data_IF_178808126992
#
_entry.id   IF_178808126992
#
_cell.length_a   1.000
_cell.length_b   1.000
_cell.length_c   1.000
_cell.angle_alpha   90.00
_cell.angle_beta   90.00
_cell.angle_gamma   90.00
#
_symmetry.space_group_name_H-M   'P 1'
#
loop_
_entity.id
_entity.type
_entity.pdbx_description
1 polymer ?
#
# COMPACT_ATOMS: atom_id res chain seq x y z
N UNK A 1 25.59 15.24 48.50
CA UNK A 1 26.47 15.28 49.55
C UNK A 1 26.23 14.25 50.31
N UNK A 2 26.98 13.35 50.21
CA UNK A 2 27.24 12.01 50.94
C UNK A 2 28.29 11.51 51.78
N UNK A 3 28.82 12.01 52.70
CA UNK A 3 29.40 12.24 54.26
C UNK A 3 30.38 10.85 53.65
N UNK A 4 31.71 10.32 53.48
CA UNK A 4 32.51 9.28 53.60
C UNK A 4 33.20 9.20 54.70
N UNK A 5 32.26 8.30 55.50
CA UNK A 5 32.76 8.27 56.77
C UNK A 5 34.24 7.53 56.52
N UNK A 6 35.20 7.73 57.29
CA UNK A 6 36.80 7.56 57.35
C UNK A 6 36.59 6.54 58.74
N UNK A 7 36.56 5.31 57.85
CA UNK A 7 37.08 4.04 58.67
C UNK A 7 38.58 3.64 58.74
N UNK A 8 38.96 3.87 60.34
CA UNK A 8 40.19 3.99 60.86
C UNK A 8 40.16 1.90 60.88
N UNK A 9 40.49 1.28 59.93
CA UNK A 9 40.56 0.07 59.98
C UNK A 9 42.35 -0.03 60.86
N UNK A 10 42.13 -0.24 62.46
CA UNK A 10 43.50 -0.72 62.68
C UNK A 10 44.49 -1.57 62.64
N UNK A 11 45.59 -1.83 61.92
CA UNK A 11 46.53 -2.68 61.75
C UNK A 11 46.64 -3.42 62.81
N UNK A 12 46.12 -4.98 63.15
CA UNK A 12 46.51 -6.10 63.84
C UNK A 12 47.09 -7.02 62.99
N UNK A 13 48.26 -7.17 63.20
CA UNK A 13 49.46 -8.10 62.60
C UNK A 13 48.98 -9.61 62.69
N UNK A 14 47.90 -9.85 62.77
CA UNK A 14 47.67 -11.40 62.85
C UNK A 14 47.78 -11.85 61.42
N UNK A 15 48.65 -12.77 61.26
CA UNK A 15 49.18 -13.33 59.27
C UNK A 15 47.72 -13.95 59.74
N UNK A 16 46.71 -13.84 58.97
CA UNK A 16 45.97 -15.00 58.63
C UNK A 16 46.14 -16.17 57.68
N UNK A 17 45.93 -17.60 58.22
CA UNK A 17 46.11 -18.50 57.42
C UNK A 17 45.84 -18.76 56.22
N UNK A 18 46.77 -19.42 55.23
CA UNK A 18 46.87 -19.55 54.02
C UNK A 18 45.13 -19.72 53.72
N UNK A 19 44.60 -20.80 54.13
CA UNK A 19 43.31 -21.45 54.05
C UNK A 19 42.52 -20.12 53.85
N UNK A 20 42.43 -19.41 54.78
CA UNK A 20 41.30 -17.97 54.88
C UNK A 20 41.92 -16.98 54.17
N UNK A 21 42.95 -16.80 53.49
CA UNK A 21 43.27 -15.72 52.30
C UNK A 21 42.90 -16.59 51.30
N UNK A 22 42.32 -18.19 50.78
CA UNK A 22 42.03 -18.82 49.48
C UNK A 22 40.63 -18.49 49.62
N UNK A 23 40.03 -18.54 50.65
CA UNK A 23 38.44 -18.78 50.70
C UNK A 23 38.21 -17.34 50.63
N UNK A 24 38.65 -16.33 51.28
CA UNK A 24 38.28 -14.80 50.74
C UNK A 24 38.46 -14.50 49.25
N UNK A 25 39.75 -14.76 48.91
CA UNK A 25 39.64 -14.98 47.33
C UNK A 25 39.01 -15.69 46.55
N UNK A 26 38.70 -16.81 46.76
CA UNK A 26 37.52 -17.31 46.04
C UNK A 26 36.02 -16.66 46.53
N UNK A 27 35.70 -16.47 47.72
CA UNK A 27 34.17 -15.87 47.37
C UNK A 27 34.16 -14.05 46.98
N UNK A 28 35.45 -13.67 46.96
CA UNK A 28 35.75 -12.44 46.13
C UNK A 28 35.39 -12.64 44.47
N UNK A 29 36.18 -13.57 44.21
CA UNK A 29 36.52 -14.11 42.69
C UNK A 29 34.44 -14.70 42.15
N UNK A 30 34.06 -15.00 43.24
CA UNK A 30 32.38 -15.38 42.94
C UNK A 30 31.44 -14.43 42.70
N UNK A 31 31.81 -13.27 43.58
CA UNK A 31 31.22 -12.36 43.96
C UNK A 31 31.21 -11.25 42.49
N UNK A 32 32.69 -10.63 41.84
CA UNK A 32 32.78 -10.39 40.58
C UNK A 32 32.34 -11.27 39.71
N UNK A 33 32.24 -12.68 39.32
CA UNK A 33 31.73 -13.31 38.66
C UNK A 33 29.87 -13.50 38.49
N UNK A 34 29.23 -13.22 39.49
CA UNK A 34 27.87 -12.46 39.44
C UNK A 34 27.37 -11.54 39.41
N UNK A 35 28.19 -10.04 39.82
CA UNK A 35 28.31 -9.28 39.20
C UNK A 35 28.38 -8.39 37.91
N UNK A 36 29.33 -9.64 37.39
CA UNK A 36 29.75 -9.54 36.01
C UNK A 36 28.59 -9.88 34.70
N UNK A 37 27.89 -11.37 35.28
CA UNK A 37 26.82 -11.70 34.84
C UNK A 37 25.45 -10.79 34.82
N UNK A 38 25.01 -10.16 35.74
CA UNK A 38 23.79 -9.28 36.32
C UNK A 38 24.16 -8.10 35.03
N UNK A 39 25.37 -7.71 35.32
CA UNK A 39 25.87 -6.62 34.23
C UNK A 39 25.60 -7.01 32.29
N UNK A 40 25.88 -8.33 32.35
CA UNK A 40 25.34 -8.77 30.79
C UNK A 40 23.99 -8.88 31.18
N UNK A 41 23.39 -9.57 31.89
CA UNK A 41 22.02 -9.90 31.57
C UNK A 41 21.11 -8.50 31.74
N UNK A 42 20.97 -7.81 32.11
CA UNK A 42 20.69 -5.88 32.14
C UNK A 42 20.67 -5.16 30.45
N UNK A 43 22.72 -5.73 30.09
CA UNK A 43 22.96 -5.07 28.85
C UNK A 43 21.56 -5.56 27.64
N UNK A 44 21.33 -6.92 28.23
CA UNK A 44 20.60 -8.15 27.09
C UNK A 44 19.15 -7.70 27.15
N UNK A 45 18.89 -7.22 28.05
CA UNK A 45 17.31 -6.88 28.55
C UNK A 45 17.20 -5.49 27.49
N UNK A 46 18.29 -3.95 28.10
CA UNK A 46 18.32 -3.39 27.10
C UNK A 46 18.44 -3.32 25.61
N UNK A 47 18.58 -4.56 25.32
CA UNK A 47 18.84 -4.60 23.57
C UNK A 47 17.49 -5.22 23.28
N UNK A 48 16.95 -5.87 24.35
CA UNK A 48 15.48 -6.62 24.14
C UNK A 48 14.79 -5.71 23.72
N UNK A 49 14.79 -4.62 25.03
CA UNK A 49 13.50 -3.45 24.71
C UNK A 49 13.86 -2.57 23.60
N UNK A 50 14.97 -2.60 22.93
CA UNK A 50 15.23 -1.70 22.06
C UNK A 50 14.61 -2.11 20.93
N UNK A 51 14.72 -3.48 20.73
CA UNK A 51 14.34 -4.01 19.39
C UNK A 51 12.90 -4.34 19.35
N UNK A 52 12.36 -4.68 20.50
CA UNK A 52 10.79 -4.97 20.56
C UNK A 52 9.99 -3.26 20.01
N UNK A 53 10.83 -1.90 20.89
CA UNK A 53 10.19 -0.77 19.85
C UNK A 53 10.65 -0.49 18.58
N UNK A 54 11.51 -1.32 18.45
CA UNK A 54 11.80 -0.62 16.87
C UNK A 54 10.72 -1.81 15.82
N UNK A 55 10.26 -3.03 16.58
CA UNK A 55 9.15 -4.24 15.88
C UNK A 55 7.86 -3.39 15.67
N UNK A 56 7.49 -2.70 16.96
CA UNK A 56 6.88 -1.61 17.52
C UNK A 56 6.48 -0.70 15.84
N UNK A 57 7.22 0.01 16.06
CA UNK A 57 7.67 1.57 15.30
C UNK A 57 7.34 1.06 14.01
N UNK A 58 7.96 -0.27 13.39
CA UNK A 58 7.98 -0.54 12.12
C UNK A 58 6.54 -0.87 12.08
N UNK A 59 5.63 -1.90 12.62
CA UNK A 59 4.19 -1.88 12.44
C UNK A 59 3.37 -0.66 12.58
N UNK A 60 3.65 0.27 13.26
CA UNK A 60 2.47 1.75 13.08
C UNK A 60 2.81 2.14 12.10
N UNK A 61 4.48 2.55 11.62
CA UNK A 61 4.64 2.66 10.27
C UNK A 61 4.12 2.13 9.09
N UNK A 62 3.70 0.76 8.98
CA UNK A 62 3.46 0.14 7.91
C UNK A 62 1.61 0.34 8.10
N UNK A 63 0.95 0.26 9.62
CA UNK A 63 0.08 0.53 9.37
C UNK A 63 -0.80 2.08 8.73
N UNK A 64 0.45 3.02 9.22
CA UNK A 64 -0.27 4.32 8.57
C UNK A 64 0.07 4.88 7.28
N UNK A 65 0.81 3.18 6.48
CA UNK A 65 1.23 3.88 5.05
C UNK A 65 0.05 4.41 4.37
N UNK A 66 0.30 5.28 3.10
CA UNK A 66 -0.77 5.56 2.14
C UNK A 66 0.15 5.74 0.76
N UNK A 67 -0.70 5.81 -0.15
CA UNK A 67 -0.23 5.91 -1.42
C UNK A 67 0.28 7.23 -1.52
N UNK A 68 1.55 7.75 -2.26
CA UNK A 68 1.90 8.76 -2.31
C UNK A 68 1.26 9.89 -3.32
N UNK A 69 1.02 10.80 -3.64
CA UNK A 69 -0.11 11.33 -4.86
C UNK A 69 0.49 11.34 -6.15
N UNK A 70 1.38 10.92 -6.45
CA UNK A 70 1.95 10.72 -7.72
C UNK A 70 1.75 9.21 -7.95
N UNK A 71 1.61 7.76 -6.82
CA UNK A 71 1.27 6.59 -7.21
C UNK A 71 0.04 6.92 -7.32
N UNK A 72 -1.25 7.63 -6.57
CA UNK A 72 -2.77 7.88 -6.85
C UNK A 72 -2.79 8.14 -8.06
N UNK A 73 -2.05 9.31 -8.88
CA UNK A 73 -2.08 9.82 -10.29
C UNK A 73 -1.73 8.39 -11.22
N UNK A 74 -0.33 7.55 -11.32
CA UNK A 74 -0.38 6.41 -12.09
C UNK A 74 -1.78 5.68 -11.80
N UNK A 75 -2.04 5.02 -10.69
CA UNK A 75 -3.20 4.36 -10.72
C UNK A 75 -4.23 4.69 -11.53
N UNK A 76 -4.44 6.43 -11.12
CA UNK A 76 -6.03 6.26 -11.91
C UNK A 76 -5.78 6.76 -13.47
N UNK A 77 -4.77 7.12 -13.83
CA UNK A 77 -3.96 6.50 -15.59
C UNK A 77 -4.35 5.67 -16.31
N UNK A 78 -3.40 4.39 -15.16
CA UNK A 78 -4.07 2.97 -15.40
C UNK A 78 -5.17 2.34 -15.41
N UNK A 79 -5.66 3.05 -14.19
CA UNK A 79 -7.55 2.33 -14.76
C UNK A 79 -8.28 3.55 -15.63
N UNK A 80 -7.83 4.40 -16.18
CA UNK A 80 -8.49 5.05 -18.11
C UNK A 80 -8.08 4.63 -18.50
N UNK A 81 -7.01 4.02 -18.83
CA UNK A 81 -6.53 2.94 -20.20
C UNK A 81 -7.15 2.03 -19.91
N UNK A 82 -6.95 1.51 -19.41
CA UNK A 82 -7.64 -0.08 -18.73
C UNK A 82 -9.59 -0.01 -19.63
N UNK A 83 -9.81 1.00 -18.42
CA UNK A 83 -11.19 0.80 -18.97
C UNK A 83 -11.59 1.65 -20.51
N UNK A 84 -10.83 2.24 -21.23
CA UNK A 84 -10.84 2.32 -22.70
C UNK A 84 -10.27 1.44 -23.80
N UNK A 85 -9.56 0.14 -23.18
CA UNK A 85 -9.10 -0.67 -23.97
C UNK A 85 -10.40 -1.16 -25.01
N UNK A 86 -9.75 -0.59 -26.78
CA UNK A 86 -10.82 -1.31 -27.77
C UNK A 86 -11.48 -3.06 -27.39
N UNK A 87 -10.36 -3.61 -26.80
CA UNK A 87 -10.70 -5.01 -26.87
C UNK A 87 -11.76 -5.51 -26.14
N UNK A 88 -12.08 -4.61 -24.95
CA UNK A 88 -12.61 -4.51 -23.49
C UNK A 88 -13.85 -5.10 -23.70
N UNK A 89 -14.36 -5.87 -22.97
CA UNK A 89 -15.97 -6.34 -22.88
C UNK A 89 -16.46 -6.41 -21.64
N UNK A 90 -15.58 -6.80 -20.48
CA UNK A 90 -16.11 -6.94 -19.14
C UNK A 90 -15.35 -5.96 -18.74
N UNK A 91 -16.04 -5.32 -17.76
CA UNK A 91 -15.63 -3.67 -17.00
C UNK A 91 -15.87 -4.35 -15.12
N UNK A 92 -16.21 -5.92 -15.02
CA UNK A 92 -16.38 -6.25 -13.75
C UNK A 92 -14.72 -6.79 -12.69
N UNK A 93 -13.75 -7.25 -13.69
CA UNK A 93 -12.71 -7.59 -13.26
C UNK A 93 -11.86 -6.52 -13.26
N UNK A 94 -12.26 -4.93 -13.31
CA UNK A 94 -11.60 -4.41 -13.99
C UNK A 94 -10.50 -4.10 -12.62
N UNK A 95 -10.19 -3.78 -11.61
CA UNK A 95 -9.72 -4.17 -10.34
C UNK A 95 -8.56 -5.10 -10.82
N UNK A 96 -8.73 -5.85 -11.06
CA UNK A 96 -7.87 -7.08 -11.14
C UNK A 96 -6.68 -6.70 -12.53
N UNK A 97 -7.50 -6.19 -13.56
CA UNK A 97 -6.31 -6.04 -14.68
C UNK A 97 -5.59 -4.95 -14.29
N UNK A 98 -6.38 -3.73 -13.88
CA UNK A 98 -5.54 -2.52 -12.99
C UNK A 98 -4.03 -3.07 -11.69
N UNK A 99 -4.68 -3.89 -10.97
CA UNK A 99 -3.71 -4.94 -10.40
C UNK A 99 -2.81 -5.62 -10.66
N UNK A 100 -2.75 -6.47 -11.69
CA UNK A 100 -1.76 -6.83 -12.63
C UNK A 100 -0.76 -6.03 -13.40
N UNK A 101 -1.58 -5.13 -13.98
CA UNK A 101 -0.81 -4.30 -15.20
C UNK A 101 0.40 -3.49 -13.58
N UNK A 102 0.19 -2.88 -12.55
CA UNK A 102 0.96 -2.31 -11.79
C UNK A 102 2.19 -3.11 -11.10
N UNK A 103 1.47 -4.23 -10.77
CA UNK A 103 2.55 -5.24 -10.38
C UNK A 103 3.54 -5.27 -11.80
N UNK A 104 2.97 -5.64 -12.91
CA UNK A 104 3.63 -5.82 -14.13
C UNK A 104 4.86 -4.60 -14.38
N UNK A 105 4.33 -3.75 -13.79
CA UNK A 105 5.21 -2.30 -14.02
C UNK A 105 5.43 -1.55 -13.20
N UNK A 106 5.47 -2.40 -11.71
CA UNK A 106 5.79 -1.76 -10.53
C UNK A 106 7.24 -0.78 -10.47
N UNK A 107 8.16 -0.97 -10.97
CA UNK A 107 9.38 -0.09 -10.51
C UNK A 107 9.49 1.43 -11.74
N UNK A 108 8.27 1.27 -13.18
CA UNK A 108 8.10 2.73 -13.81
C UNK A 108 7.04 3.40 -13.20
N UNK A 109 6.32 2.88 -12.34
CA UNK A 109 5.26 3.53 -11.71
C UNK A 109 5.74 3.92 -10.36
N UNK A 110 6.54 3.59 -10.02
CA UNK A 110 7.20 4.16 -8.48
C UNK A 110 6.25 3.08 -7.01
N UNK A 111 5.85 2.13 -7.73
CA UNK A 111 5.43 1.03 -6.66
C UNK A 111 5.89 -0.08 -6.38
N UNK A 112 7.24 -0.21 -6.52
CA UNK A 112 8.19 -0.96 -6.15
C UNK A 112 8.32 -1.41 -4.87
N UNK A 113 8.01 0.01 -3.72
CA UNK A 113 7.83 -0.05 -2.16
C UNK A 113 6.45 -1.02 -1.66
N UNK A 114 6.03 -1.07 -2.47
CA UNK A 114 4.27 -1.53 -2.37
C UNK A 114 4.28 -3.06 -2.35
N UNK A 115 4.74 -3.24 -3.75
CA UNK A 115 5.06 -4.89 -3.33
C UNK A 115 5.52 -5.57 -2.83
N UNK A 116 5.27 -6.83 -2.09
CA UNK A 116 6.66 -7.54 -1.29
C UNK A 116 5.77 -7.30 0.33
N UNK A 117 5.09 -6.49 0.46
CA UNK A 117 4.61 -6.09 1.56
C UNK A 117 3.30 -5.79 1.96
N UNK A 118 2.78 -7.13 2.27
CA UNK A 118 0.86 -7.71 2.98
C UNK A 118 0.52 -6.28 2.96
N UNK A 119 0.48 -5.72 4.09
CA UNK A 119 -0.42 -4.36 4.44
C UNK A 119 -0.29 -3.39 3.25
N UNK A 120 0.86 -2.85 3.02
CA UNK A 120 0.80 -1.98 1.67
C UNK A 120 0.00 -2.19 0.22
N UNK A 121 -0.10 -3.52 -0.02
CA UNK A 121 -0.56 -4.38 -0.88
C UNK A 121 -2.18 -4.30 -0.63
N UNK A 122 -2.40 -4.76 0.47
CA UNK A 122 -3.91 -4.60 1.11
C UNK A 122 -4.51 -2.95 0.86
N UNK A 123 -3.44 -2.37 0.93
CA UNK A 123 -4.35 -0.74 1.36
C UNK A 123 -4.22 -0.20 -0.45
N UNK A 124 -3.26 -0.90 -1.25
CA UNK A 124 -3.15 -0.70 -2.91
C UNK A 124 -4.45 -1.42 -3.16
N UNK A 125 -4.89 -2.48 -2.78
CA UNK A 125 -5.92 -3.37 -2.94
C UNK A 125 -7.44 -2.31 -2.51
N UNK A 126 -7.47 -2.04 -1.95
CA UNK A 126 -8.81 -0.76 -1.72
C UNK A 126 -8.83 -0.12 -2.45
N UNK A 127 -7.50 1.01 -2.36
CA UNK A 127 -7.56 2.05 -3.52
C UNK A 127 -7.55 1.50 -5.05
N UNK A 128 -6.67 0.60 -5.31
CA UNK A 128 -7.42 0.33 -6.83
C UNK A 128 -9.30 -0.30 -7.24
N UNK A 129 -9.86 -0.88 -5.76
CA UNK A 129 -11.11 -1.18 -6.19
C UNK A 129 -12.00 0.34 -5.97
N UNK A 130 -11.75 1.29 -5.07
CA UNK A 130 -12.33 2.18 -5.90
C UNK A 130 -11.98 3.49 -6.40
N UNK A 131 -10.79 3.19 -7.07
CA UNK A 131 -10.24 4.30 -8.56
C UNK A 131 -10.86 3.70 -9.59
N UNK A 132 -10.53 1.75 -9.44
CA UNK A 132 -11.55 1.39 -10.71
C UNK A 132 -13.10 1.81 -10.47
N UNK A 133 -13.99 1.13 -9.75
CA UNK A 133 -15.17 1.64 -9.64
C UNK A 133 -15.27 3.10 -10.02
N UNK A 134 -14.60 4.14 -9.56
CA UNK A 134 -14.89 5.64 -9.91
C UNK A 134 -15.08 6.19 -10.91
N UNK A 135 -13.83 5.45 -11.87
CA UNK A 135 -13.12 5.42 -13.66
C UNK A 135 -14.15 5.03 -14.55
N UNK A 136 -14.90 3.47 -13.92
CA UNK A 136 -15.50 3.09 -14.90
C UNK A 136 -17.23 3.59 -14.63
N UNK A 137 -17.62 4.01 -13.49
CA UNK A 137 -18.97 5.06 -13.20
C UNK A 137 -18.19 6.23 -14.13
N UNK A 138 -17.34 7.26 -14.19
CA UNK A 138 -17.40 8.46 -15.31
C UNK A 138 -17.48 8.17 -16.23
N UNK A 139 -16.95 6.35 -17.14
CA UNK A 139 -16.73 6.52 -17.81
C UNK A 139 -18.15 5.79 -18.59
N UNK A 140 -18.93 5.41 -17.47
CA UNK A 140 -20.47 5.14 -17.74
C UNK A 140 -21.62 6.36 -18.28
N UNK A 141 -21.09 7.51 -17.62
CA UNK A 141 -21.50 8.82 -17.31
C UNK A 141 -21.48 9.67 -18.74
N UNK A 142 -20.16 9.15 -18.96
CA UNK A 142 -20.08 9.86 -20.95
C UNK A 142 -20.23 9.61 -21.37
N UNK A 143 -20.34 8.02 -21.53
CA UNK A 143 -21.38 7.29 -22.60
C UNK A 143 -23.26 7.68 -22.74
N UNK A 144 -23.45 7.47 -21.63
CA UNK A 144 -24.88 8.24 -21.40
C UNK A 144 -25.38 9.51 -21.78
N UNK A 145 -24.36 10.82 -21.60
CA UNK A 145 -24.17 11.97 -21.77
C UNK A 145 -24.44 11.87 -23.08
N UNK A 146 -23.36 11.21 -24.08
CA UNK A 146 -23.59 11.11 -25.47
C UNK A 146 -24.27 10.99 -26.36
N UNK A 147 -25.69 10.02 -25.35
CA UNK A 147 -26.83 10.01 -25.76
C UNK A 147 -27.65 10.71 -25.18
N UNK A 148 -28.09 11.37 -24.46
CA UNK A 148 -28.89 11.80 -24.27
C UNK A 148 -29.68 13.49 -24.87
N UNK A 149 -30.60 13.68 -24.84
CA UNK A 149 -31.02 14.72 -26.00
C UNK A 149 -30.27 16.24 -25.79
N UNK A 150 -29.91 16.38 -24.47
CA UNK A 150 -29.44 17.62 -24.68
C UNK A 150 -27.92 17.98 -24.49
N UNK A 151 -27.19 16.75 -24.70
CA UNK A 151 -26.21 16.78 -24.71
C UNK A 151 -25.73 15.90 -25.88
N UNK A 152 -26.28 15.83 -26.83
CA UNK A 152 -25.95 14.52 -28.15
C UNK A 152 -25.20 15.10 -28.52
N UNK A 153 -23.82 14.57 -28.72
CA UNK A 153 -22.58 14.92 -29.80
C UNK A 153 -22.55 13.56 -30.75
N UNK A 154 -22.14 14.01 -31.88
CA UNK A 154 -21.70 13.27 -33.15
C UNK A 154 -20.83 11.82 -32.46
N UNK A 155 -20.93 10.52 -33.15
CA UNK A 155 -19.86 9.47 -32.83
C UNK A 155 -18.13 10.05 -32.62
N UNK A 156 -18.09 10.49 -33.65
CA UNK A 156 -16.65 11.15 -34.10
C UNK A 156 -16.09 12.16 -32.82
N UNK A 157 -17.08 12.75 -32.25
CA UNK A 157 -17.00 13.89 -31.13
C UNK A 157 -16.70 13.48 -29.79
N UNK A 158 -17.51 12.15 -30.10
CA UNK A 158 -17.53 11.48 -28.75
C UNK A 158 -16.39 10.88 -28.30
N UNK A 159 -16.06 9.51 -29.35
CA UNK A 159 -14.63 9.40 -29.43
C UNK A 159 -13.58 10.16 -29.61
N UNK A 160 -13.26 11.22 -29.60
CA UNK A 160 -12.24 12.22 -29.81
C UNK A 160 -11.94 12.77 -28.27
N UNK A 161 -13.48 13.12 -27.45
CA UNK A 161 -13.35 13.19 -26.16
C UNK A 161 -12.90 12.46 -24.97
N UNK A 162 -13.67 11.21 -25.96
CA UNK A 162 -13.32 9.92 -24.39
C UNK A 162 -11.56 9.73 -24.79
N UNK A 163 -11.35 9.64 -25.95
CA UNK A 163 -9.99 9.41 -26.01
C UNK A 163 -9.28 10.22 -25.21
N UNK A 164 -9.14 11.58 -25.57
CA UNK A 164 -8.71 12.64 -24.91
C UNK A 164 -8.69 12.15 -23.36
N UNK A 165 -9.25 11.82 -22.78
CA UNK A 165 -10.04 12.10 -21.31
C UNK A 165 -9.35 10.54 -20.54
N UNK A 166 -9.92 9.66 -21.66
CA UNK A 166 -9.57 8.16 -20.91
C UNK A 166 -8.44 7.11 -21.26
N UNK A 167 -7.58 8.02 -22.53
CA UNK A 167 -5.92 7.30 -23.10
C UNK A 167 -4.96 8.07 -22.58
N UNK A 168 -3.33 7.66 -22.18
CA UNK A 168 -2.95 8.08 -21.43
C UNK A 168 -1.93 8.35 -23.07
N UNK A 169 -1.35 9.49 -23.40
CA UNK A 169 -0.78 9.96 -24.67
C UNK A 169 -1.29 10.84 -25.67
N UNK A 170 -1.32 11.13 -26.73
CA UNK A 170 -1.54 11.81 -27.94
C UNK A 170 -2.36 10.76 -28.52
N UNK A 171 -3.62 11.48 -29.02
CA UNK A 171 -4.37 10.94 -29.65
C UNK A 171 -4.42 10.98 -31.38
N UNK A 172 -3.58 9.86 -31.99
CA UNK A 172 -3.66 9.62 -33.46
C UNK A 172 -4.81 9.31 -34.06
N UNK A 173 -5.40 10.07 -35.66
CA UNK A 173 -6.13 9.95 -36.24
C UNK A 173 -6.39 8.74 -36.50
N UNK A 174 -5.36 8.22 -37.12
CA UNK A 174 -4.90 6.63 -37.32
C UNK A 174 -6.02 5.39 -36.18
N UNK A 175 -5.61 5.95 -34.71
CA UNK A 175 -5.81 4.80 -33.98
C UNK A 175 -7.70 5.36 -33.92
N UNK A 176 -8.13 5.74 -34.58
CA UNK A 176 -9.49 6.18 -33.86
C UNK A 176 -10.63 4.83 -34.86
N UNK A 177 -10.26 3.57 -35.35
CA UNK A 177 -11.62 3.35 -36.01
C UNK A 177 -11.71 1.86 -34.97
N UNK A 178 -11.09 1.43 -34.39
CA UNK A 178 -11.10 0.16 -32.98
C UNK A 178 -12.03 0.87 -32.08
N UNK A 179 -11.83 2.21 -31.43
CA UNK A 179 -11.87 2.17 -30.38
C UNK A 179 -13.68 3.12 -31.10
N UNK A 180 -13.74 3.82 -32.17
CA UNK A 180 -15.15 3.88 -33.03
C UNK A 180 -16.12 2.85 -32.80
N UNK A 181 -15.79 1.49 -33.01
CA UNK A 181 -16.45 0.60 -33.00
C UNK A 181 -16.88 0.42 -31.96
N UNK A 182 -16.01 -0.09 -30.79
CA UNK A 182 -15.85 -0.22 -29.64
C UNK A 182 -17.34 1.10 -28.97
N UNK A 183 -16.52 2.31 -29.18
CA UNK A 183 -17.92 3.24 -29.00
C UNK A 183 -19.40 3.11 -29.32
N UNK A 184 -19.33 2.53 -30.50
CA UNK A 184 -20.90 2.53 -31.00
C UNK A 184 -21.60 1.22 -30.73
N UNK A 185 -20.63 0.22 -30.47
CA UNK A 185 -20.84 -0.76 -29.01
C UNK A 185 -21.61 -0.61 -28.25
N UNK A 186 -21.18 0.22 -27.47
CA UNK A 186 -21.37 0.24 -25.79
C UNK A 186 -22.75 1.76 -25.69
N UNK A 187 -21.91 2.39 -26.90
CA UNK A 187 -23.97 3.72 -26.57
C UNK A 187 -25.22 2.29 -27.52
N UNK A 188 -24.80 1.41 -28.40
CA UNK A 188 -25.92 0.68 -29.21
C UNK A 188 -26.20 -0.02 -27.22
N UNK A 189 -25.53 -0.64 -26.81
CA UNK A 189 -25.77 -1.63 -25.14
C UNK A 189 -26.66 -0.81 -24.65
N UNK A 190 -26.24 0.77 -24.54
CA UNK A 190 -26.73 1.51 -23.43
C UNK A 190 -28.38 1.97 -23.87
N UNK A 191 -28.52 2.26 -25.37
CA UNK A 191 -29.78 2.40 -25.64
C UNK A 191 -30.40 1.31 -25.39
N UNK A 192 -30.29 0.07 -25.80
CA UNK A 192 -31.14 -1.21 -25.86
C UNK A 192 -31.27 -1.54 -24.39
N UNK A 193 -30.60 -1.00 -23.35
CA UNK A 193 -31.18 -1.17 -21.73
C UNK A 193 -31.13 0.08 -20.89
N UNK A 194 -32.22 0.65 -20.95
CA UNK A 194 -32.75 1.89 -20.42
C UNK A 194 -32.67 2.30 -18.78
N UNK A 195 -32.79 0.47 -18.70
CA UNK A 195 -32.80 0.12 -16.87
C UNK A 195 -31.12 0.45 -16.17
N UNK A 196 -30.44 0.46 -17.23
CA UNK A 196 -28.84 0.64 -16.70
C UNK A 196 -28.89 2.18 -16.09
N UNK A 197 -29.59 2.65 -16.43
CA UNK A 197 -29.70 4.33 -15.78
C UNK A 197 -30.20 5.08 -14.48
N UNK A 198 -31.17 3.94 -13.93
CA UNK A 198 -31.45 4.14 -12.47
C UNK A 198 -30.69 3.59 -11.67
N UNK A 199 -30.29 4.23 -10.71
CA UNK A 199 -29.22 4.02 -9.83
C UNK A 199 -29.89 2.75 -8.79
N UNK A 200 -31.33 2.49 -8.43
CA UNK A 200 -31.45 1.36 -8.63
C UNK A 200 -31.63 0.26 -8.86
N UNK A 201 -31.02 -0.13 -10.10
CA UNK A 201 -31.44 -1.20 -10.94
C UNK A 201 -30.01 -2.11 -10.86
N UNK A 202 -29.44 -1.89 -9.95
CA UNK A 202 -27.56 -2.89 -9.38
C UNK A 202 -28.00 -4.34 -9.24
N UNK A 203 -28.91 -5.34 -9.71
CA UNK A 203 -28.89 -6.30 -9.77
C UNK A 203 -29.18 -7.45 -10.66
N UNK A 204 -29.61 -6.97 -11.75
CA UNK A 204 -30.33 -7.75 -12.76
C UNK A 204 -29.49 -7.50 -14.25
N UNK A 205 -27.97 -6.61 -14.08
CA UNK A 205 -27.28 -6.61 -15.32
C UNK A 205 -25.77 -6.70 -14.40
N UNK A 206 -25.42 -7.40 -13.45
CA UNK A 206 -24.05 -7.70 -12.58
C UNK A 206 -23.01 -8.36 -13.40
N UNK A 207 -23.53 -8.88 -14.92
CA UNK A 207 -22.37 -9.82 -15.45
C UNK A 207 -21.81 -9.12 -16.69
N UNK A 208 -21.94 -8.03 -17.20
CA UNK A 208 -21.44 -6.85 -18.06
C UNK A 208 -20.97 -5.92 -17.15
N UNK A 209 -20.80 -5.51 -16.46
CA UNK A 209 -20.45 -4.34 -15.55
C UNK A 209 -19.85 -4.14 -14.34
N UNK A 210 -20.20 -5.30 -13.54
CA UNK A 210 -19.95 -5.41 -12.15
C UNK A 210 -18.90 -6.23 -11.45
#
# INVERSE_FOLDING_TARGET
MVQLADNQIAAQDGTLSKSDQTSRLYILAAIYCDISEKKRAARDQDFVGMREMMADLKIRLEATFTLTKEQRTNLRKTANDIVYQANRTCFSGMNVDVMKFLEENSTNLGFANVFGNAAREQELVLQVRRVSSSVRNSFRQEIFDSIQTNKKCSLQSFTYRSAVKFRRGQFEQSMGFGYTIHNVILVRVMLYNPLIHTKCSFIALASIWY
#
